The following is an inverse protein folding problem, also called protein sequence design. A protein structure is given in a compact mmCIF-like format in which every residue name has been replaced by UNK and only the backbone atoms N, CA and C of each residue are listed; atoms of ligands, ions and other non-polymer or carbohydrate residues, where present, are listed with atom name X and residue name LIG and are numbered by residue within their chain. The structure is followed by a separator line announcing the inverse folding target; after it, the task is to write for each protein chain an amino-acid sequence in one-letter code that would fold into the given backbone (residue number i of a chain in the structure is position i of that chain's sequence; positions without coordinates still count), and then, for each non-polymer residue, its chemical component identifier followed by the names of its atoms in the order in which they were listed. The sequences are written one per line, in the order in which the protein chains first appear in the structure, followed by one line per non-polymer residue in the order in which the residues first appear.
data_IF_463295473236
#
_entry.id   IF_463295473236
#
_cell.length_a   1.000
_cell.length_b   1.000
_cell.length_c   1.000
_cell.angle_alpha   90.00
_cell.angle_beta   90.00
_cell.angle_gamma   90.00
#
_symmetry.space_group_name_H-M   'P 1'
#
loop_
_entity.id
_entity.type
_entity.pdbx_description
1 polymer ?
#
# COMPACT_ATOMS: atom_id res chain seq x y z
N UNK A 1 50.02 -84.68 57.05
CA UNK A 1 50.45 -84.41 56.10
C UNK A 1 49.40 -84.43 54.63
N UNK A 2 48.74 -83.07 54.30
CA UNK A 2 48.80 -82.34 53.07
C UNK A 2 48.35 -82.84 52.20
N UNK A 3 46.96 -82.37 51.18
CA UNK A 3 46.80 -81.25 50.63
C UNK A 3 45.87 -81.08 50.74
N UNK A 4 45.41 -79.04 51.23
CA UNK A 4 44.09 -78.73 50.54
C UNK A 4 44.54 -78.42 49.68
N UNK A 5 43.03 -77.97 48.17
CA UNK A 5 43.25 -77.37 46.92
C UNK A 5 41.97 -76.67 47.03
N UNK A 6 42.79 -75.10 46.67
CA UNK A 6 41.55 -73.90 46.51
C UNK A 6 40.77 -73.75 45.19
N UNK A 7 40.12 -73.46 45.34
CA UNK A 7 38.89 -71.84 44.34
C UNK A 7 39.00 -71.60 42.83
N UNK A 8 37.73 -71.94 42.25
CA UNK A 8 38.17 -70.86 41.05
C UNK A 8 36.81 -70.57 40.99
N UNK A 9 36.13 -69.30 41.51
CA UNK A 9 35.49 -68.79 41.28
C UNK A 9 35.29 -67.96 40.43
N UNK A 10 34.76 -68.39 38.81
CA UNK A 10 34.06 -67.54 37.49
C UNK A 10 33.75 -66.29 37.69
N UNK A 11 33.94 -65.08 37.96
CA UNK A 11 33.70 -63.70 38.22
C UNK A 11 33.03 -63.16 36.76
N UNK A 12 31.64 -63.30 36.65
CA UNK A 12 31.32 -62.66 35.29
C UNK A 12 30.67 -61.50 35.68
N UNK A 13 31.68 -60.23 34.48
CA UNK A 13 31.38 -59.23 34.61
C UNK A 13 30.38 -58.85 33.76
N UNK A 14 28.76 -58.20 34.80
CA UNK A 14 27.25 -57.55 34.31
C UNK A 14 27.63 -56.62 33.70
N UNK A 15 27.61 -56.12 32.02
CA UNK A 15 27.40 -55.05 31.60
C UNK A 15 26.07 -54.06 32.07
N UNK A 16 26.60 -53.67 33.37
CA UNK A 16 25.97 -51.98 33.82
C UNK A 16 25.43 -51.35 32.54
N UNK A 17 24.50 -51.23 31.23
CA UNK A 17 24.57 -50.22 30.25
C UNK A 17 23.50 -49.65 31.32
N UNK A 18 24.37 -48.45 32.10
CA UNK A 18 23.93 -47.22 32.28
C UNK A 18 23.67 -46.00 31.44
N UNK A 19 22.33 -45.97 30.84
CA UNK A 19 21.78 -45.23 29.88
C UNK A 19 21.77 -43.41 30.60
N UNK A 20 22.58 -42.85 31.11
CA UNK A 20 22.48 -41.55 31.63
C UNK A 20 21.58 -40.85 30.91
N UNK A 21 21.40 -39.80 31.71
CA UNK A 21 20.74 -38.86 31.15
C UNK A 21 20.85 -37.68 30.03
N UNK A 22 22.81 -37.75 29.89
CA UNK A 22 23.10 -37.31 28.83
C UNK A 22 22.82 -37.56 27.49
N UNK A 23 22.67 -38.86 27.08
CA UNK A 23 21.83 -39.05 26.13
C UNK A 23 20.60 -38.46 25.87
N UNK A 24 19.91 -38.36 26.52
CA UNK A 24 18.45 -38.08 26.34
C UNK A 24 17.97 -36.14 26.40
N UNK A 25 19.31 -35.47 27.11
CA UNK A 25 19.63 -34.36 26.55
C UNK A 25 20.43 -34.23 25.23
N UNK A 26 21.23 -35.36 24.64
CA UNK A 26 21.24 -35.23 23.41
C UNK A 26 20.59 -35.78 22.22
N UNK A 27 19.66 -36.63 22.74
CA UNK A 27 18.80 -36.80 21.80
C UNK A 27 17.33 -35.12 21.65
N UNK A 28 17.32 -34.95 22.92
CA UNK A 28 16.01 -33.32 22.48
C UNK A 28 17.09 -32.44 21.76
N UNK A 29 18.50 -32.10 22.42
CA UNK A 29 19.07 -31.24 21.59
C UNK A 29 19.67 -31.86 20.02
N UNK A 30 19.37 -33.07 19.31
CA UNK A 30 19.20 -33.57 17.57
C UNK A 30 18.13 -33.13 17.76
N UNK A 31 16.92 -33.72 17.84
CA UNK A 31 15.38 -33.35 17.97
C UNK A 31 15.50 -32.34 17.41
N UNK A 32 15.60 -31.14 18.56
CA UNK A 32 15.73 -29.63 18.50
C UNK A 32 16.66 -29.01 17.15
N UNK A 33 17.66 -29.66 16.95
CA UNK A 33 18.41 -29.13 15.81
C UNK A 33 18.00 -29.19 14.97
N UNK A 34 17.21 -30.89 14.61
CA UNK A 34 16.44 -31.11 13.38
C UNK A 34 15.23 -30.94 13.46
N UNK A 35 13.87 -29.95 14.43
CA UNK A 35 12.90 -29.33 14.05
C UNK A 35 13.06 -27.93 13.68
N UNK A 36 14.06 -27.17 13.86
CA UNK A 36 14.67 -25.91 13.96
C UNK A 36 14.56 -25.89 12.39
N UNK A 37 15.00 -26.72 10.92
CA UNK A 37 14.85 -26.18 10.02
C UNK A 37 13.70 -26.38 9.60
N UNK A 38 12.44 -28.10 10.00
CA UNK A 38 11.21 -27.87 9.61
C UNK A 38 10.09 -26.58 9.61
N UNK A 39 10.86 -25.85 10.21
CA UNK A 39 10.01 -24.58 10.88
C UNK A 39 10.39 -23.50 10.02
N UNK A 40 11.64 -23.20 9.10
CA UNK A 40 11.98 -22.77 8.22
C UNK A 40 10.90 -22.94 7.17
N UNK A 41 9.95 -21.71 7.08
CA UNK A 41 9.10 -22.32 5.60
C UNK A 41 10.08 -21.64 4.59
N UNK A 42 10.04 -22.97 3.34
CA UNK A 42 10.66 -22.59 1.93
C UNK A 42 10.68 -21.19 1.56
N UNK A 43 9.34 -20.55 1.46
CA UNK A 43 9.18 -19.03 0.52
C UNK A 43 8.57 -18.14 1.79
N UNK A 44 9.54 -16.92 1.68
CA UNK A 44 9.23 -15.60 2.81
C UNK A 44 8.93 -14.59 1.99
N UNK A 45 8.00 -14.20 2.07
CA UNK A 45 7.08 -12.88 0.77
C UNK A 45 6.74 -11.76 1.58
N UNK A 46 7.63 -11.03 2.22
CA UNK A 46 6.80 -9.77 3.22
C UNK A 46 6.71 -8.31 2.26
N UNK A 47 5.70 -7.81 2.00
CA UNK A 47 4.98 -6.84 1.41
C UNK A 47 4.99 -5.47 2.71
N UNK A 48 5.94 -4.60 2.50
CA UNK A 48 5.52 -3.08 3.76
C UNK A 48 5.44 -2.09 2.96
N UNK A 49 4.00 -1.31 2.79
CA UNK A 49 3.99 0.24 2.08
C UNK A 49 3.66 0.90 3.30
N UNK A 50 3.99 2.40 3.00
CA UNK A 50 3.15 3.35 3.72
C UNK A 50 2.79 4.38 2.28
N UNK A 51 1.43 4.38 2.82
CA UNK A 51 0.79 6.14 1.77
C UNK A 51 0.85 6.83 2.28
N UNK A 52 1.63 8.25 1.47
CA UNK A 52 1.21 9.61 2.34
C UNK A 52 0.41 10.25 1.59
N UNK A 53 -0.16 11.58 2.43
CA UNK A 53 -0.84 12.18 2.28
C UNK A 53 -1.09 13.02 0.84
N UNK A 54 -0.19 13.09 0.09
CA UNK A 54 -0.18 13.28 -1.22
C UNK A 54 -0.31 12.34 -2.72
N UNK A 55 -0.88 11.35 -1.76
CA UNK A 55 -1.38 10.14 -2.44
C UNK A 55 0.17 9.66 -3.42
N UNK A 56 1.12 9.38 -2.67
CA UNK A 56 2.59 9.06 -3.18
C UNK A 56 2.75 7.66 -2.36
N UNK A 57 3.03 6.42 -2.60
CA UNK A 57 3.39 5.17 -1.87
C UNK A 57 4.61 4.65 -2.18
N UNK A 58 5.47 4.62 -0.84
CA UNK A 58 6.79 3.82 -0.85
C UNK A 58 6.50 2.65 -0.13
N UNK A 59 7.88 1.83 -0.10
CA UNK A 59 7.85 0.93 0.54
C UNK A 59 8.58 -0.49 -0.02
N UNK A 60 8.73 -1.50 0.45
CA UNK A 60 9.74 -2.26 0.05
C UNK A 60 8.67 -3.55 0.11
N UNK A 61 9.44 -4.25 -1.09
CA UNK A 61 8.83 -6.04 -0.99
C UNK A 61 10.44 -6.72 -0.87
N UNK A 62 10.14 -7.30 -0.04
CA UNK A 62 11.15 -9.01 -0.16
C UNK A 62 10.53 -10.18 -0.10
N UNK A 63 11.39 -10.72 -1.11
CA UNK A 63 11.39 -12.16 -1.68
C UNK A 63 12.20 -13.16 -1.75
N UNK A 64 12.23 -13.79 -0.61
CA UNK A 64 13.10 -14.80 -0.25
C UNK A 64 12.79 -16.16 -0.05
N UNK A 65 13.67 -17.18 -0.11
CA UNK A 65 13.72 -18.41 -0.22
C UNK A 65 14.97 -19.12 0.80
N UNK A 66 14.74 -20.50 1.57
CA UNK A 66 15.81 -20.94 2.19
C UNK A 66 16.10 -21.71 0.98
N UNK A 67 17.77 -21.25 1.53
CA UNK A 67 18.57 -21.54 -0.19
C UNK A 67 19.03 -23.00 -0.46
N UNK A 68 18.54 -23.71 -1.40
CA UNK A 68 19.23 -24.74 -1.76
C UNK A 68 19.98 -25.66 -1.74
N UNK A 69 20.81 -24.58 -2.33
CA UNK A 69 22.32 -25.05 -2.47
C UNK A 69 22.99 -23.70 -2.08
N UNK A 70 24.57 -23.81 -2.34
CA UNK A 70 25.60 -22.67 -2.03
C UNK A 70 25.43 -21.51 -3.08
N UNK A 71 25.38 -21.95 -4.62
CA UNK A 71 25.02 -20.75 -5.42
C UNK A 71 23.47 -20.24 -5.82
N UNK A 72 22.48 -21.05 -5.00
CA UNK A 72 21.24 -20.28 -4.98
C UNK A 72 21.20 -18.88 -4.72
N UNK A 73 20.62 -18.08 -5.56
CA UNK A 73 20.29 -16.80 -5.15
C UNK A 73 18.84 -16.44 -4.87
N UNK A 74 17.79 -17.16 -5.10
CA UNK A 74 16.34 -17.26 -4.63
C UNK A 74 16.22 -16.95 -5.94
N UNK A 75 14.30 -15.96 -5.64
CA UNK A 75 13.53 -15.44 -6.22
C UNK A 75 14.42 -14.05 -6.96
N UNK A 76 14.54 -13.79 -8.16
CA UNK A 76 15.67 -12.86 -8.85
C UNK A 76 14.05 -11.67 -8.85
N UNK A 77 13.80 -10.46 -8.75
CA UNK A 77 12.73 -9.59 -9.09
C UNK A 77 13.58 -8.27 -9.67
N UNK A 78 12.74 -8.42 -10.60
CA UNK A 78 13.36 -7.41 -11.96
C UNK A 78 12.37 -5.88 -11.51
N UNK A 79 12.90 -4.61 -12.02
CA UNK A 79 11.82 -3.11 -12.23
C UNK A 79 11.78 -3.44 -13.40
N UNK A 80 10.15 -3.08 -13.50
CA UNK A 80 10.05 -2.68 -14.36
C UNK A 80 10.73 -1.46 -15.35
N UNK A 81 10.88 -0.98 -16.65
CA UNK A 81 11.85 0.12 -17.39
C UNK A 81 10.90 1.55 -17.27
N UNK A 82 9.60 1.38 -16.66
CA UNK A 82 8.92 2.62 -16.57
C UNK A 82 9.09 2.77 -15.17
N UNK A 83 9.46 1.63 -13.95
CA UNK A 83 9.80 2.23 -12.71
C UNK A 83 10.96 2.40 -12.38
N UNK A 84 12.00 1.85 -13.30
CA UNK A 84 13.96 2.05 -13.49
C UNK A 84 14.16 3.31 -12.38
N UNK A 85 13.61 4.71 -12.33
CA UNK A 85 13.96 5.73 -11.92
C UNK A 85 13.94 5.70 -10.17
N UNK A 86 12.67 5.05 -10.02
CA UNK A 86 11.99 5.07 -8.60
C UNK A 86 12.13 3.84 -7.84
N UNK A 87 12.29 2.74 -8.36
CA UNK A 87 11.70 1.30 -8.05
C UNK A 87 13.75 0.91 -7.83
N UNK A 88 14.21 0.43 -6.74
CA UNK A 88 15.59 0.02 -6.41
C UNK A 88 15.80 -1.67 -6.14
N UNK A 89 16.24 -2.54 -6.97
CA UNK A 89 16.42 -4.04 -6.81
C UNK A 89 18.11 -4.12 -6.10
N UNK A 90 18.12 -4.76 -4.58
CA UNK A 90 18.49 -5.19 -4.55
C UNK A 90 19.16 -6.85 -3.91
N UNK A 91 19.79 -7.38 -3.63
CA UNK A 91 20.11 -8.63 -3.50
C UNK A 91 19.94 -8.58 -1.87
N UNK A 92 18.68 -9.63 -1.69
CA UNK A 92 18.33 -10.30 -0.08
C UNK A 92 19.52 -11.32 0.63
N UNK A 93 19.88 -11.38 1.40
CA UNK A 93 20.69 -12.48 2.23
C UNK A 93 20.83 -12.39 3.72
N UNK A 94 19.50 -12.38 4.28
CA UNK A 94 19.55 -12.31 5.94
C UNK A 94 18.65 -13.78 6.33
N UNK A 95 18.73 -13.97 7.90
CA UNK A 95 18.17 -14.94 8.54
C UNK A 95 18.25 -16.43 7.90
N UNK A 96 19.23 -16.29 7.20
CA UNK A 96 19.27 -17.98 6.44
C UNK A 96 18.45 -18.26 4.98
N UNK A 97 18.18 -16.91 4.81
CA UNK A 97 17.59 -16.68 3.50
C UNK A 97 17.92 -15.83 2.40
N UNK A 98 17.89 -16.39 0.84
CA UNK A 98 18.04 -15.64 0.08
C UNK A 98 17.26 -15.30 -1.25
N UNK A 99 17.19 -14.37 -1.71
CA UNK A 99 16.19 -14.03 -2.94
C UNK A 99 16.70 -12.10 -3.44
N UNK A 100 15.80 -11.45 -3.09
CA UNK A 100 15.48 -10.34 -3.81
C UNK A 100 14.87 -9.10 -2.53
N UNK A 101 15.41 -8.27 -2.68
CA UNK A 101 14.51 -6.81 -1.94
C UNK A 101 14.19 -5.61 -2.74
N UNK A 102 13.31 -5.40 -2.72
CA UNK A 102 12.90 -4.14 -4.07
C UNK A 102 12.07 -3.21 -3.27
N UNK A 103 12.86 -2.16 -3.43
CA UNK A 103 12.70 -0.62 -2.74
C UNK A 103 11.91 0.06 -3.46
N UNK A 104 10.90 0.96 -3.64
CA UNK A 104 10.54 2.15 -4.16
C UNK A 104 9.90 2.99 -3.27
N UNK A 105 9.72 4.51 -4.05
CA UNK A 105 9.99 5.73 -3.55
C UNK A 105 9.05 6.53 -3.89
N UNK A 106 8.13 7.02 -3.73
CA UNK A 106 6.98 8.27 -4.56
C UNK A 106 6.22 7.64 -5.69
N UNK A 107 5.78 6.54 -5.33
CA UNK A 107 5.12 5.94 -6.51
C UNK A 107 3.59 6.53 -6.54
N UNK A 108 2.93 6.78 -7.60
CA UNK A 108 1.58 7.19 -8.05
C UNK A 108 0.41 5.93 -7.45
N UNK A 109 -0.80 6.21 -7.16
CA UNK A 109 -0.90 5.26 -7.44
C UNK A 109 -1.70 3.92 -8.64
N UNK A 110 -1.23 4.96 -10.18
CA UNK A 110 -1.13 4.38 -11.02
C UNK A 110 -0.26 3.37 -11.50
N UNK A 111 1.29 3.73 -10.74
CA UNK A 111 2.35 2.94 -11.25
C UNK A 111 2.37 2.14 -10.10
N UNK A 112 1.70 2.05 -9.23
CA UNK A 112 2.02 0.85 -7.97
C UNK A 112 0.95 -0.18 -8.68
N UNK A 113 0.11 -0.39 -9.45
CA UNK A 113 -0.44 -1.33 -10.70
C UNK A 113 0.51 -2.27 -11.25
N UNK A 114 1.25 -1.14 -11.83
CA UNK A 114 2.74 -1.93 -12.49
C UNK A 114 3.52 -2.83 -11.64
N UNK A 115 3.47 -2.69 -10.49
CA UNK A 115 4.25 -3.86 -9.57
C UNK A 115 4.13 -4.97 -9.64
N UNK A 116 2.88 -5.24 -9.96
CA UNK A 116 2.68 -6.23 -10.18
C UNK A 116 3.60 -7.07 -11.52
N UNK A 117 4.03 -6.17 -12.26
CA UNK A 117 4.84 -6.71 -12.85
C UNK A 117 6.60 -7.02 -12.54
N UNK A 118 6.48 -6.92 -11.76
CA UNK A 118 7.72 -7.15 -10.95
C UNK A 118 8.66 -7.97 -11.62
N UNK A 119 7.86 -9.42 -11.60
CA UNK A 119 8.70 -10.57 -12.42
C UNK A 119 7.30 -11.02 -13.35
N UNK A 120 7.86 -11.67 -14.21
CA UNK A 120 7.15 -12.25 -15.62
C UNK A 120 6.26 -13.58 -15.00
N UNK A 121 7.30 -14.35 -13.80
CA UNK A 121 6.83 -15.49 -12.94
C UNK A 121 5.71 -14.76 -12.33
N UNK A 122 5.66 -13.48 -11.27
CA UNK A 122 3.97 -13.24 -10.61
C UNK A 122 3.51 -12.16 -11.69
N UNK A 123 3.21 -12.77 -12.91
CA UNK A 123 2.53 -11.38 -13.85
C UNK A 123 1.18 -12.12 -13.51
N UNK A 124 0.09 -11.41 -13.22
CA UNK A 124 -1.67 -12.04 -13.26
C UNK A 124 -1.67 -12.91 -11.16
N UNK A 125 -0.54 -13.13 -10.82
CA UNK A 125 -0.79 -13.24 -9.23
C UNK A 125 -0.75 -12.24 -8.07
N UNK A 126 -0.29 -11.01 -8.62
CA UNK A 126 -0.90 -9.90 -7.50
C UNK A 126 -1.20 -8.61 -8.38
N UNK A 127 -2.47 -8.28 -8.03
CA UNK A 127 -2.94 -7.21 -8.51
C UNK A 127 -3.23 -6.15 -8.10
N UNK A 128 -2.96 -5.26 -7.37
CA UNK A 128 -2.92 -3.95 -6.54
C UNK A 128 -3.96 -3.05 -7.34
N UNK A 129 -4.91 -2.13 -7.06
CA UNK A 129 -5.48 -0.82 -7.27
C UNK A 129 -5.64 0.01 -6.21
N UNK A 130 -5.69 1.12 -6.22
CA UNK A 130 -6.23 2.11 -5.70
C UNK A 130 -6.40 3.59 -6.55
N UNK A 131 -8.47 3.32 -5.84
CA UNK A 131 -9.04 4.16 -6.00
C UNK A 131 -9.62 5.25 -5.29
N UNK A 132 -9.89 6.90 -5.70
CA UNK A 132 -9.95 8.03 -5.12
C UNK A 132 -11.16 8.28 -5.10
N UNK A 133 -11.61 8.86 -4.44
CA UNK A 133 -13.47 9.18 -4.74
C UNK A 133 -13.49 10.15 -3.50
N UNK A 134 -13.26 12.09 -4.07
CA UNK A 134 -12.73 12.92 -2.89
C UNK A 134 -11.93 12.73 -1.98
N UNK A 135 -12.02 12.60 -0.93
CA UNK A 135 -11.42 12.24 0.40
C UNK A 135 -11.43 10.70 0.68
N UNK A 136 -12.06 9.89 0.33
CA UNK A 136 -11.98 8.43 0.48
C UNK A 136 -11.04 8.32 -0.71
N UNK A 137 -10.39 7.10 -0.10
CA UNK A 137 -9.43 6.11 -0.83
C UNK A 137 -9.59 4.74 -0.70
N UNK A 138 -9.86 3.57 -1.65
CA UNK A 138 -9.91 2.35 -1.49
C UNK A 138 -8.72 1.74 -1.98
N UNK A 139 -8.32 1.31 -1.35
CA UNK A 139 -7.31 -0.03 -2.09
C UNK A 139 -8.81 -1.29 -1.87
N UNK A 140 -8.01 -1.93 -3.56
CA UNK A 140 -8.30 -3.16 -3.49
C UNK A 140 -7.23 -4.19 -3.99
N UNK A 141 -6.99 -5.08 -3.98
CA UNK A 141 -6.36 -5.94 -4.30
C UNK A 141 -6.50 -7.52 -4.42
N UNK A 142 -5.64 -8.20 -5.20
CA UNK A 142 -6.12 -9.31 -5.47
C UNK A 142 -5.42 -10.46 -5.60
N UNK A 143 -4.75 -10.90 -4.63
CA UNK A 143 -3.47 -12.46 -4.65
C UNK A 143 -3.74 -13.53 -5.29
N UNK A 144 -3.39 -13.83 -5.89
CA UNK A 144 -3.77 -15.39 -6.30
C UNK A 144 -2.09 -16.76 -6.21
N UNK A 145 -2.25 -17.19 -5.07
CA UNK A 145 -1.17 -18.42 -5.12
C UNK A 145 -1.86 -19.66 -5.03
N UNK A 146 -2.39 -19.82 -5.64
CA UNK A 146 -3.23 -21.47 -6.20
C UNK A 146 -1.94 -22.08 -6.59
N UNK A 147 -1.19 -21.77 -6.98
CA UNK A 147 0.39 -22.39 -7.52
C UNK A 147 1.48 -22.98 -6.69
N UNK A 148 1.17 -21.51 -5.74
CA UNK A 148 2.33 -21.73 -4.54
C UNK A 148 2.24 -23.10 -3.53
N UNK A 149 3.11 -23.71 -3.67
CA UNK A 149 2.79 -24.84 -2.84
C UNK A 149 2.33 -24.65 -1.15
N UNK A 150 1.01 -25.16 -0.37
CA UNK A 150 0.39 -24.89 0.08
C UNK A 150 1.43 -25.15 1.92
N UNK A 151 2.67 -26.17 1.49
CA UNK A 151 3.36 -26.37 2.41
C UNK A 151 4.77 -25.13 3.05
N UNK A 152 4.82 -24.35 3.91
CA UNK A 152 6.10 -23.65 3.90
C UNK A 152 6.10 -22.24 3.22
N UNK A 153 4.95 -21.50 3.08
CA UNK A 153 5.27 -20.56 2.26
C UNK A 153 4.48 -19.52 2.97
N UNK A 154 4.95 -18.52 3.75
CA UNK A 154 4.42 -17.57 4.32
C UNK A 154 4.42 -15.82 3.54
N UNK A 155 3.55 -15.58 3.30
CA UNK A 155 2.92 -14.35 2.55
C UNK A 155 2.53 -13.23 3.43
N UNK A 156 3.12 -12.20 3.78
CA UNK A 156 2.48 -11.45 4.41
C UNK A 156 2.50 -10.00 3.81
N UNK A 157 1.57 -9.01 3.93
CA UNK A 157 1.01 -7.97 3.87
C UNK A 157 0.90 -7.12 4.48
N UNK A 158 1.46 -5.88 4.32
CA UNK A 158 1.21 -5.22 5.38
C UNK A 158 1.20 -3.68 4.81
N UNK A 159 0.28 -2.39 5.05
CA UNK A 159 0.33 -1.35 5.08
C UNK A 159 0.06 -0.41 5.61
N UNK A 160 0.59 0.72 5.62
CA UNK A 160 0.37 1.88 6.82
C UNK A 160 -0.23 3.29 6.27
N UNK A 161 -1.33 3.53 6.36
CA UNK A 161 -1.95 5.49 5.70
C UNK A 161 -1.72 6.08 6.86
N UNK A 162 -1.73 7.68 5.77
CA UNK A 162 -1.72 8.53 6.43
C UNK A 162 -2.71 8.78 8.02
N UNK A 163 -3.71 8.61 7.64
CA UNK A 163 -5.04 8.53 8.15
C UNK A 163 -5.64 7.17 9.33
N UNK A 164 -6.18 6.83 9.96
CA UNK A 164 -7.30 5.99 10.30
C UNK A 164 -8.10 5.37 9.26
N UNK A 165 -7.80 4.15 9.15
CA UNK A 165 -8.67 3.26 8.18
C UNK A 165 -10.11 3.09 8.78
N UNK A 166 -10.87 3.02 8.23
CA UNK A 166 -12.32 3.05 7.96
C UNK A 166 -12.76 1.91 7.80
N UNK A 167 -12.63 0.97 6.93
CA UNK A 167 -13.05 -0.44 6.75
C UNK A 167 -12.12 -1.38 6.41
N UNK A 168 -12.07 -2.10 6.93
CA UNK A 168 -10.84 -3.14 5.91
C UNK A 168 -11.30 -4.75 6.44
N UNK A 169 -10.84 -5.56 5.27
CA UNK A 169 -10.91 -7.14 5.67
C UNK A 169 -9.89 -7.74 6.22
N UNK A 170 -8.71 -7.06 6.22
CA UNK A 170 -7.33 -7.41 6.94
C UNK A 170 -7.55 -7.56 9.00
N UNK A 171 -5.82 -7.53 9.08
CA UNK A 171 -6.28 -6.97 11.04
C UNK A 171 -5.19 -6.44 10.67
N UNK A 172 -6.01 -5.00 11.61
CA UNK A 172 -5.74 -3.74 11.97
C UNK A 172 -4.87 -3.70 13.28
N UNK A 173 -3.25 -3.33 12.49
CA UNK A 173 -2.42 -3.03 13.86
C UNK A 173 -2.79 -1.48 13.84
N UNK A 174 -3.02 -1.30 14.88
CA UNK A 174 -3.59 0.27 15.67
C UNK A 174 -4.29 0.47 14.88
N UNK A 175 -3.85 1.93 14.42
CA UNK A 175 -4.96 2.81 13.99
C UNK A 175 -4.84 3.06 12.30
N UNK A 176 -3.45 3.19 12.13
CA UNK A 176 -3.42 3.34 10.70
C UNK A 176 -2.85 2.16 9.42
N UNK A 177 -2.33 1.29 10.73
CA UNK A 177 -1.50 0.05 9.78
C UNK A 177 -2.43 -1.00 9.54
N UNK A 178 -2.75 -1.63 8.28
CA UNK A 178 -3.42 -2.59 8.05
C UNK A 178 -2.45 -4.25 7.82
N UNK A 179 -2.47 -5.30 8.53
CA UNK A 179 -1.81 -6.21 7.77
C UNK A 179 -2.90 -7.51 7.25
N UNK A 180 -2.22 -8.47 6.60
CA UNK A 180 -2.69 -9.29 5.89
C UNK A 180 -2.17 -10.54 5.48
N UNK A 181 -2.45 -11.49 6.45
CA UNK A 181 -1.52 -12.72 6.22
C UNK A 181 -2.46 -13.61 4.73
N UNK A 182 -1.84 -14.07 4.14
CA UNK A 182 -1.94 -14.74 2.70
C UNK A 182 -2.05 -16.19 2.61
N UNK A 183 -2.71 -17.32 2.78
CA UNK A 183 -2.84 -18.44 2.82
C UNK A 183 -2.16 -18.95 1.07
N UNK A 184 -0.90 -19.72 1.27
CA UNK A 184 -0.49 -19.88 -0.19
C UNK A 184 -1.43 -21.24 -0.30
N UNK A 185 -2.10 -21.46 -1.74
CA UNK A 185 -3.06 -22.68 -2.55
C UNK A 185 -3.97 -21.75 -2.87
N UNK A 186 -4.57 -20.62 -2.42
CA UNK A 186 -5.44 -20.13 -2.14
C UNK A 186 -5.54 -18.56 -2.75
N UNK A 187 -6.75 -18.34 -3.59
CA UNK A 187 -6.52 -16.67 -4.37
C UNK A 187 -7.28 -16.21 -2.95
N UNK A 188 -6.37 -14.81 -2.42
CA UNK A 188 -7.17 -13.98 -1.23
C UNK A 188 -6.67 -12.20 -2.44
N UNK A 189 -8.15 -11.93 -1.26
CA UNK A 189 -8.64 -10.44 -1.55
C UNK A 189 -8.40 -9.24 -0.75
N UNK A 190 -7.96 -8.51 -1.12
CA UNK A 190 -7.16 -7.21 -0.05
C UNK A 190 -7.77 -6.29 -0.20
N UNK A 191 -8.76 -6.02 1.26
CA UNK A 191 -9.28 -4.45 0.84
C UNK A 191 -9.45 -3.83 1.86
N UNK A 192 -9.08 -2.37 1.86
CA UNK A 192 -8.90 -1.12 2.81
C UNK A 192 -9.67 0.36 2.51
N UNK A 193 -10.28 0.73 3.37
CA UNK A 193 -10.63 1.92 3.18
C UNK A 193 -10.43 2.91 4.18
N UNK A 194 -10.00 4.23 3.41
CA UNK A 194 -9.31 5.13 4.64
C UNK A 194 -9.85 6.54 4.09
N UNK A 195 -9.76 7.32 4.93
CA UNK A 195 -10.38 9.18 4.75
C UNK A 195 -9.25 9.99 4.74
N UNK A 196 -8.95 10.46 3.96
CA UNK A 196 -7.83 11.64 3.91
C UNK A 196 -7.75 13.05 2.73
N UNK A 197 -7.90 14.22 3.00
CA UNK A 197 -7.80 14.95 2.15
C UNK A 197 -7.61 15.04 0.93
N UNK A 198 -8.19 15.33 -0.24
CA UNK A 198 -7.40 15.36 -1.45
C UNK A 198 -6.33 16.74 -1.98
N UNK A 199 -5.30 16.09 -2.22
CA UNK A 199 -4.19 17.15 -2.19
C UNK A 199 -4.42 18.01 -3.12
N UNK A 200 -5.16 17.81 -4.38
CA UNK A 200 -5.30 18.58 -5.96
C UNK A 200 -6.65 19.62 -5.44
N UNK A 201 -7.51 19.67 -4.14
CA UNK A 201 -8.43 20.36 -3.98
C UNK A 201 -7.43 21.65 -3.08
N UNK A 202 -6.64 21.40 -2.62
CA UNK A 202 -5.76 22.24 -1.80
C UNK A 202 -5.10 23.55 -2.84
N UNK A 203 -4.60 23.17 -3.60
CA UNK A 203 -4.03 23.76 -5.22
C UNK A 203 -5.16 24.63 -5.72
N UNK A 204 -6.31 24.33 -6.07
CA UNK A 204 -7.10 24.57 -6.73
C UNK A 204 -7.85 26.07 -5.80
N UNK A 205 -8.16 25.99 -4.40
CA UNK A 205 -8.58 26.77 -3.16
C UNK A 205 -7.51 28.10 -3.54
N UNK A 206 -6.02 28.14 -3.77
CA UNK A 206 -5.30 28.78 -4.07
C UNK A 206 -5.41 29.71 -5.26
N UNK A 207 -5.62 29.08 -6.42
CA UNK A 207 -5.68 29.48 -7.51
C UNK A 207 -6.74 29.70 -7.79
N UNK A 208 -7.81 29.66 -7.37
CA UNK A 208 -9.37 30.37 -7.02
C UNK A 208 -8.87 31.97 -6.41
N UNK A 209 -7.95 31.84 -5.41
CA UNK A 209 -8.18 32.88 -4.50
C UNK A 209 -7.28 33.75 -5.28
N UNK A 210 -6.30 33.48 -6.08
CA UNK A 210 -5.77 34.84 -6.82
C UNK A 210 -6.69 34.99 -8.02
N UNK A 211 -7.44 34.11 -8.89
CA UNK A 211 -7.82 34.51 -9.98
C UNK A 211 -9.07 35.61 -9.80
N UNK A 212 -9.99 34.93 -8.46
CA UNK A 212 -11.01 35.56 -8.06
C UNK A 212 -10.13 37.36 -7.53
N UNK A 213 -8.84 37.14 -6.98
CA UNK A 213 -8.34 38.79 -6.66
C UNK A 213 -7.96 39.32 -7.54
N UNK A 214 -7.64 38.97 -8.87
CA UNK A 214 -7.20 39.48 -10.32
C UNK A 214 -8.35 40.47 -10.48
N UNK A 215 -9.65 39.43 -10.65
CA UNK A 215 -10.97 39.51 -11.84
C UNK A 215 -11.56 41.23 -10.49
N UNK A 216 -11.43 41.00 -9.16
CA UNK A 216 -11.62 41.64 -8.18
C UNK A 216 -11.12 43.33 -8.47
N UNK A 217 -9.86 43.01 -8.74
CA UNK A 217 -8.47 44.44 -8.88
C UNK A 217 -8.81 44.68 -10.24
N UNK A 218 -9.25 44.33 -11.01
CA UNK A 218 -9.75 44.72 -12.86
C UNK A 218 -11.36 45.33 -12.29
N UNK A 219 -12.37 44.66 -11.97
CA UNK A 219 -13.35 45.03 -11.72
C UNK A 219 -13.14 46.82 -10.61
N UNK A 220 -12.54 46.91 -9.78
CA UNK A 220 -12.17 47.94 -9.31
C UNK A 220 -11.61 49.02 -9.88
N UNK A 221 -10.71 48.89 -10.38
CA UNK A 221 -9.64 49.73 -11.84
C UNK A 221 -10.88 50.07 -12.50
N UNK A 222 -11.77 49.05 -13.27
CA UNK A 222 -12.77 49.97 -14.37
C UNK A 222 -13.64 50.61 -13.43
N UNK A 223 -14.44 50.40 -12.64
CA UNK A 223 -15.22 51.11 -11.71
C UNK A 223 -14.41 52.34 -11.53
N UNK A 224 -13.38 52.11 -10.87
CA UNK A 224 -12.48 53.66 -10.33
C UNK A 224 -12.42 54.48 -11.83
N UNK A 225 -12.00 54.19 -13.10
CA UNK A 225 -11.84 54.62 -14.17
C UNK A 225 -13.29 55.58 -14.70
N UNK A 226 -14.39 54.25 -14.58
CA UNK A 226 -16.08 54.97 -15.03
C UNK A 226 -16.45 55.84 -13.74
N UNK A 227 -15.55 56.04 -12.56
CA UNK A 227 -16.46 56.92 -11.74
C UNK A 227 -15.49 58.45 -11.91
N UNK A 228 -14.53 58.36 -12.16
CA UNK A 228 -13.45 59.63 -12.89
C UNK A 228 -13.77 60.35 -13.98
N UNK A 229 -14.23 59.04 -15.49
CA UNK A 229 -14.90 59.56 -16.34
C UNK A 229 -16.11 59.97 -16.64
N UNK A 230 -16.92 60.05 -15.39
CA UNK A 230 -18.67 59.98 -15.89
C UNK A 230 -18.57 61.86 -16.14
N UNK A 231 -18.74 61.47 -17.18
CA UNK A 231 -19.11 63.04 -17.69
C UNK A 231 -20.66 63.67 -17.17
N UNK A 232 -20.93 64.99 -17.33
CA UNK A 232 -22.07 65.68 -16.56
C UNK A 232 -23.08 65.10 -18.13
N UNK A 233 -24.31 64.98 -17.32
CA UNK A 233 -25.17 65.31 -18.11
C UNK A 233 -25.11 66.35 -19.29
N UNK A 234 -25.72 65.88 -20.03
CA UNK A 234 -25.99 66.57 -21.34
C UNK A 234 -26.56 67.82 -20.84
N UNK A 235 -26.29 69.27 -21.41
CA UNK A 235 -27.53 69.97 -20.74
C UNK A 235 -29.11 69.88 -21.30
N UNK A 236 -29.18 68.92 -22.56
CA UNK A 236 -30.07 68.95 -23.17
C UNK A 236 -30.77 67.60 -23.44
N UNK A 237 -30.35 66.19 -22.63
CA UNK A 237 -30.82 65.26 -22.47
C UNK A 237 -32.40 65.01 -22.81
N UNK A 238 -33.07 64.67 -23.66
CA UNK A 238 -34.56 64.80 -23.47
C UNK A 238 -35.00 64.11 -22.14
N UNK A 239 -36.06 65.09 -21.72
CA UNK A 239 -36.45 63.95 -20.64
C UNK A 239 -37.62 62.83 -20.81
N UNK A 240 -37.10 62.36 -20.48
CA UNK A 240 -37.58 60.80 -20.92
C UNK A 240 -39.16 60.72 -20.70
N UNK A 241 -40.25 61.34 -21.46
CA UNK A 241 -41.62 61.70 -21.18
C UNK A 241 -41.94 60.08 -22.03
N UNK A 242 -41.75 59.42 -20.32
CA UNK A 242 -41.95 58.24 -20.76
C UNK A 242 -42.93 57.92 -20.01
N UNK A 243 -44.69 57.82 -20.39
CA UNK A 243 -45.64 57.88 -19.45
C UNK A 243 -45.96 56.95 -19.13
N UNK A 244 -45.91 55.64 -17.95
CA UNK A 244 -46.47 54.67 -18.06
C UNK A 244 -48.06 54.33 -18.09
N UNK A 245 -48.79 55.39 -18.32
CA UNK A 245 -50.24 55.12 -18.06
C UNK A 245 -50.66 55.57 -19.66
N UNK A 246 -49.99 56.52 -20.37
CA UNK A 246 -50.29 56.55 -21.68
C UNK A 246 -49.76 54.69 -22.44
N UNK A 247 -48.81 54.05 -22.10
CA UNK A 247 -48.32 53.19 -22.56
C UNK A 247 -49.90 51.89 -22.06
N UNK A 248 -50.39 51.88 -20.71
CA UNK A 248 -51.33 51.57 -20.61
C UNK A 248 -52.40 51.21 -21.19
N UNK A 249 -52.41 52.49 -21.72
CA UNK A 249 -53.80 53.53 -22.78
C UNK A 249 -53.75 52.68 -24.14
N UNK A 250 -52.18 52.59 -24.63
CA UNK A 250 -52.15 51.65 -25.93
C UNK A 250 -52.54 50.64 -25.52
N UNK A 251 -51.83 49.76 -24.95
CA UNK A 251 -51.98 48.28 -24.38
C UNK A 251 -53.58 47.87 -24.32
N UNK A 252 -54.45 48.46 -23.43
CA UNK A 252 -55.87 48.11 -23.84
C UNK A 252 -56.84 48.26 -24.53
N UNK A 253 -56.64 49.60 -25.44
CA UNK A 253 -56.68 49.66 -26.62
C UNK A 253 -56.29 48.65 -27.60
N UNK A 254 -55.63 48.56 -27.37
CA UNK A 254 -55.09 47.40 -29.06
C UNK A 254 -56.16 46.26 -28.56
N UNK A 255 -56.25 45.94 -27.47
CA UNK A 255 -57.21 45.14 -27.07
C UNK A 255 -58.55 44.63 -27.61
N UNK A 256 -58.68 45.84 -27.10
CA UNK A 256 -60.88 45.97 -27.61
C UNK A 256 -60.97 46.25 -29.18
N UNK A 257 -60.07 46.53 -30.01
CA UNK A 257 -60.33 46.57 -31.23
C UNK A 257 -59.73 45.13 -32.28
N UNK A 258 -60.05 44.09 -31.85
CA UNK A 258 -59.66 42.55 -32.43
C UNK A 258 -61.42 42.13 -31.93
#
# INVERSE_FOLDING_TARGET
MSTVQPSLVADMPSPSRRSGPARRVAAVAVLLALLVPALTGCLRVQVSMGVSSNDRVSGRIVAAVAPQGPDDKGPQLKAPESLAAKVRVDPYNQDGYVGTQVFFDDLTFGEVSQLGSLSDQTQGMFTLEFKRNGDLVSLTGRVDLESVPPHGSDVQFSIAFPSRVAKTNGTREGDNTVSWKLPAGESSTLRAEVKYADPNTRSFAGWAGIMGGITLAVAAMIAGLAYRDRNPRPPNAPRPNFSPSEMWREITQRRLGR
#
